data_IF_950596719868
#
_entry.id   IF_950596719868
#
_cell.length_a   1.000
_cell.length_b   1.000
_cell.length_c   1.000
_cell.angle_alpha   90.00
_cell.angle_beta   90.00
_cell.angle_gamma   90.00
#
_symmetry.space_group_name_H-M   'P 1'
#
loop_
_entity.id
_entity.type
_entity.pdbx_description
1 polymer ?
#
# COMPACT_ATOMS: atom_id res chain seq x y z
N UNK A 1 -29.33 -5.48 -25.80
CA UNK A 1 -28.54 -4.86 -25.61
C UNK A 1 -29.00 -3.56 -24.89
N UNK A 2 -28.66 -3.53 -24.08
CA UNK A 2 -28.71 -2.33 -22.91
C UNK A 2 -28.34 -1.12 -23.28
N UNK A 3 -29.09 0.07 -23.10
CA UNK A 3 -29.07 1.39 -23.77
C UNK A 3 -29.01 2.08 -22.15
N UNK A 4 -28.45 3.19 -22.01
CA UNK A 4 -28.32 3.94 -21.11
C UNK A 4 -28.50 5.28 -21.54
N UNK A 5 -29.07 6.39 -21.12
CA UNK A 5 -29.73 8.16 -21.86
C UNK A 5 -29.56 8.61 -20.76
N UNK A 6 -28.73 9.46 -20.58
CA UNK A 6 -28.52 10.74 -19.68
C UNK A 6 -29.14 11.46 -20.41
N UNK A 7 -29.98 12.92 -19.69
CA UNK A 7 -30.57 13.79 -20.39
C UNK A 7 -29.92 15.30 -19.50
N UNK A 8 -29.00 16.20 -20.11
CA UNK A 8 -28.69 17.11 -19.50
C UNK A 8 -29.52 17.77 -18.98
N UNK A 9 -29.39 18.66 -17.95
CA UNK A 9 -29.85 19.98 -17.27
C UNK A 9 -29.63 21.21 -17.81
N UNK A 10 -30.22 22.16 -17.23
CA UNK A 10 -29.47 23.48 -17.36
C UNK A 10 -29.28 24.26 -16.24
N UNK A 11 -28.15 23.98 -15.46
CA UNK A 11 -27.54 24.44 -14.20
C UNK A 11 -27.34 25.94 -14.58
N UNK A 12 -27.84 26.76 -13.95
CA UNK A 12 -28.00 28.19 -13.72
C UNK A 12 -27.41 28.62 -12.54
N UNK A 13 -27.15 27.83 -11.35
CA UNK A 13 -26.03 28.10 -10.34
C UNK A 13 -25.10 27.36 -10.11
N UNK A 14 -23.86 28.17 -9.81
CA UNK A 14 -22.54 27.56 -9.45
C UNK A 14 -22.46 27.29 -7.86
N UNK A 15 -22.04 26.14 -7.57
CA UNK A 15 -22.08 25.58 -6.05
C UNK A 15 -20.64 25.02 -5.75
N UNK A 16 -20.33 25.85 -4.56
CA UNK A 16 -19.14 24.91 -4.16
C UNK A 16 -19.28 23.52 -3.20
N UNK A 17 -18.70 22.59 -4.05
CA UNK A 17 -18.19 21.52 -2.87
C UNK A 17 -16.88 21.03 -3.01
N UNK A 18 -16.98 20.92 -1.23
CA UNK A 18 -16.32 20.20 -1.30
C UNK A 18 -15.22 19.27 -0.92
N UNK A 19 -14.36 18.26 -1.59
CA UNK A 19 -14.33 17.05 -1.54
C UNK A 19 -12.68 16.93 -0.73
N UNK A 20 -12.66 15.45 0.05
CA UNK A 20 -11.69 14.98 0.84
C UNK A 20 -10.62 14.62 -0.49
N UNK A 21 -9.56 14.72 0.33
CA UNK A 21 -8.33 14.53 -0.30
C UNK A 21 -8.62 13.00 -1.12
N UNK A 22 -7.62 12.55 -2.22
CA UNK A 22 -7.56 11.34 -2.85
C UNK A 22 -6.82 10.04 -1.57
N UNK A 23 -8.04 8.69 -1.49
CA UNK A 23 -7.83 7.67 -0.68
C UNK A 23 -6.24 7.24 -1.32
N UNK A 24 -6.48 7.38 -2.67
CA UNK A 24 -4.97 6.46 -3.22
C UNK A 24 -3.81 7.66 -2.88
N UNK A 25 -4.08 8.87 -2.88
CA UNK A 25 -2.57 9.62 -2.51
C UNK A 25 -2.53 9.31 -1.23
N UNK A 26 -3.32 10.01 -0.31
CA UNK A 26 -4.05 9.98 1.24
C UNK A 26 -2.98 8.60 1.62
N UNK A 27 -3.32 7.05 1.70
CA UNK A 27 -2.98 5.87 2.01
C UNK A 27 -1.37 5.84 1.59
N UNK A 28 -0.88 6.18 0.34
CA UNK A 28 0.43 6.42 0.05
C UNK A 28 1.66 7.13 0.94
N UNK A 29 1.64 8.54 1.12
CA UNK A 29 1.68 9.43 1.59
C UNK A 29 1.17 9.03 3.15
N UNK A 30 0.78 8.54 4.33
CA UNK A 30 0.70 8.11 5.88
C UNK A 30 1.80 6.80 6.09
N UNK A 31 2.55 6.12 4.75
CA UNK A 31 3.15 5.24 4.94
C UNK A 31 4.40 5.91 5.18
N UNK A 32 4.77 6.90 4.07
CA UNK A 32 5.97 7.92 3.95
C UNK A 32 5.94 8.68 4.59
N UNK A 33 5.02 9.31 5.56
CA UNK A 33 5.16 10.20 6.81
C UNK A 33 5.66 9.61 8.02
N UNK A 34 5.03 8.28 8.23
CA UNK A 34 5.58 7.01 9.01
C UNK A 34 6.77 7.02 9.20
N UNK A 35 7.33 6.59 7.36
CA UNK A 35 8.66 6.39 7.78
C UNK A 35 9.97 7.76 7.75
N UNK A 36 9.30 9.17 7.59
CA UNK A 36 9.68 9.92 7.62
C UNK A 36 9.03 11.61 8.25
N UNK A 37 9.40 11.84 9.53
CA UNK A 37 8.84 12.81 10.30
C UNK A 37 8.60 14.30 9.50
N UNK A 38 9.23 14.37 8.75
CA UNK A 38 9.06 15.74 7.81
C UNK A 38 7.90 16.38 7.08
N UNK A 39 7.53 14.92 6.75
CA UNK A 39 6.40 15.47 5.83
C UNK A 39 5.44 15.42 6.88
N UNK A 40 4.20 16.75 6.00
CA UNK A 40 3.12 17.27 6.27
C UNK A 40 2.18 16.91 5.46
N UNK A 41 0.81 16.48 5.18
CA UNK A 41 -0.43 16.72 4.71
C UNK A 41 -1.45 17.40 4.86
N UNK A 42 -1.76 18.35 4.00
CA UNK A 42 -2.87 18.78 3.96
C UNK A 42 -3.71 17.83 3.10
N UNK A 43 -5.51 18.25 3.43
CA UNK A 43 -6.69 17.40 2.69
C UNK A 43 -6.15 16.21 2.54
N UNK A 44 -6.36 15.48 3.96
CA UNK A 44 -6.23 14.23 4.11
C UNK A 44 -7.78 13.53 3.79
N UNK A 45 -7.59 12.51 3.05
CA UNK A 45 -8.72 11.83 2.91
C UNK A 45 -9.52 10.98 3.78
N UNK A 46 -10.69 11.18 3.91
CA UNK A 46 -11.90 11.06 5.15
C UNK A 46 -12.36 9.43 4.77
N UNK A 47 -11.93 9.02 3.86
CA UNK A 47 -12.55 7.16 3.83
C UNK A 47 -11.99 6.67 4.90
N UNK A 48 -12.66 5.17 5.06
CA UNK A 48 -12.47 4.39 5.89
C UNK A 48 -11.09 3.90 6.05
N UNK A 49 -10.71 3.57 4.76
CA UNK A 49 -9.48 2.75 4.48
C UNK A 49 -8.00 3.55 4.72
N UNK A 50 -8.58 4.83 4.93
CA UNK A 50 -7.38 6.04 5.45
C UNK A 50 -7.38 6.11 6.74
N UNK A 51 -8.16 6.37 7.54
CA UNK A 51 -8.48 6.48 8.72
C UNK A 51 -8.04 5.33 9.63
N UNK A 52 -8.38 4.03 8.83
CA UNK A 52 -8.12 2.37 9.38
C UNK A 52 -6.28 2.24 9.29
N UNK A 53 -5.54 2.96 7.96
CA UNK A 53 -4.32 2.75 8.39
C UNK A 53 -3.84 3.61 8.97
N UNK A 54 -4.20 4.89 8.82
CA UNK A 54 -3.85 6.04 10.02
C UNK A 54 -3.76 5.75 11.59
N UNK A 55 -4.94 4.93 11.76
CA UNK A 55 -5.23 4.01 13.05
C UNK A 55 -3.96 2.84 13.56
N UNK A 56 -3.95 1.96 12.36
CA UNK A 56 -2.82 0.99 12.72
C UNK A 56 -1.41 1.29 12.87
N UNK A 57 -0.70 2.74 11.45
CA UNK A 57 0.01 3.58 11.78
C UNK A 57 0.32 3.81 13.30
N UNK A 58 -0.17 3.91 13.90
CA UNK A 58 -0.40 5.49 15.16
C UNK A 58 -0.48 4.38 16.25
N UNK A 59 -0.72 2.69 16.12
CA UNK A 59 -1.05 1.80 16.93
C UNK A 59 -0.01 1.78 17.73
N UNK A 60 0.07 1.34 19.02
CA UNK A 60 1.52 0.65 19.78
C UNK A 60 1.05 -0.72 20.30
N UNK A 61 -0.44 -1.72 19.80
CA UNK A 61 -0.55 -2.68 19.22
C UNK A 61 0.43 -3.38 18.41
N UNK A 62 0.79 -4.65 18.71
CA UNK A 62 1.30 -5.53 18.09
C UNK A 62 0.00 -6.44 17.54
N UNK A 63 -1.21 -6.41 17.47
CA UNK A 63 -2.22 -7.22 17.08
C UNK A 63 -2.79 -6.09 15.76
N UNK A 64 -3.07 -6.10 14.88
CA UNK A 64 -3.42 -4.85 13.99
C UNK A 64 -4.83 -5.84 13.18
N UNK A 65 -5.71 -4.62 13.21
CA UNK A 65 -6.57 -5.48 12.15
C UNK A 65 -7.03 -4.01 11.35
N UNK A 66 -7.00 -4.35 9.78
CA UNK A 66 -7.71 -3.74 8.71
C UNK A 66 -9.15 -3.88 8.59
N UNK A 67 -10.12 -4.36 8.73
CA UNK A 67 -11.28 -4.37 8.18
C UNK A 67 -11.25 -5.28 6.86
N UNK A 68 -11.49 -4.60 6.23
CA UNK A 68 -11.86 -4.65 4.64
C UNK A 68 -10.84 -3.68 3.97
N UNK A 69 -9.98 -2.87 4.91
CA UNK A 69 -9.18 -1.87 4.07
C UNK A 69 -7.61 -3.03 3.37
N UNK A 70 -8.06 -2.82 2.01
CA UNK A 70 -7.29 -3.79 1.17
C UNK A 70 -6.12 -3.29 0.88
N UNK A 71 -6.03 -1.82 0.50
CA UNK A 71 -4.74 -0.89 0.70
C UNK A 71 -3.58 -0.87 1.83
N UNK A 72 -4.56 -0.87 3.03
CA UNK A 72 -3.89 -0.90 4.32
C UNK A 72 -3.21 -2.30 4.62
N UNK A 73 -4.02 -3.66 4.45
CA UNK A 73 -3.16 -4.54 4.49
C UNK A 73 -2.06 -4.69 3.75
N UNK A 74 -2.29 -4.31 2.68
CA UNK A 74 -0.48 -4.74 1.23
C UNK A 74 0.17 -3.82 1.77
N UNK A 75 0.30 -2.56 2.16
CA UNK A 75 0.86 -1.36 2.82
C UNK A 75 1.52 -1.71 4.28
N UNK A 76 0.65 -1.62 4.90
CA UNK A 76 1.13 -2.42 6.24
C UNK A 76 1.92 -3.32 6.37
N UNK A 77 1.58 -4.23 5.61
CA UNK A 77 2.54 -5.62 5.34
C UNK A 77 3.88 -5.53 5.29
N UNK A 78 4.22 -4.44 4.01
CA UNK A 78 5.44 -3.68 3.48
C UNK A 78 6.08 -2.93 4.95
N UNK A 79 5.38 -2.30 5.47
CA UNK A 79 5.76 -1.30 6.43
C UNK A 79 6.15 -2.10 7.79
N UNK A 80 5.37 -2.95 8.25
CA UNK A 80 5.36 -3.71 9.33
C UNK A 80 6.96 -4.53 9.21
N UNK A 81 6.97 -5.17 8.06
CA UNK A 81 8.20 -6.10 7.66
C UNK A 81 10.34 -5.06 8.12
N UNK A 82 9.58 -3.64 8.41
CA UNK A 82 10.87 -2.49 8.17
C UNK A 82 11.02 -2.52 9.76
N UNK A 83 10.45 -2.62 11.03
CA UNK A 83 9.78 -2.44 12.45
C UNK A 83 11.26 -3.76 13.36
N UNK A 84 12.00 -3.54 12.94
CA UNK A 84 13.09 -4.35 13.42
C UNK A 84 12.96 -4.77 14.74
N UNK A 85 13.21 -5.90 14.94
CA UNK A 85 12.71 -6.82 16.37
C UNK A 85 11.21 -6.35 17.17
N UNK A 86 10.70 -6.16 16.09
CA UNK A 86 9.29 -6.68 16.41
C UNK A 86 8.43 -7.76 15.74
N UNK A 87 7.26 -8.11 16.43
CA UNK A 87 6.37 -9.62 16.33
C UNK A 87 5.02 -8.68 16.49
N UNK A 88 4.25 -8.56 14.89
CA UNK A 88 3.60 -8.29 14.49
C UNK A 88 2.15 -9.87 14.01
N UNK A 89 1.11 -9.22 14.38
CA UNK A 89 0.45 -10.07 13.79
C UNK A 89 -0.87 -9.01 13.19
N UNK A 90 -1.03 -9.52 11.35
CA UNK A 90 -1.78 -8.30 11.19
C UNK A 90 -3.20 -9.06 10.37
N UNK A 91 -3.95 -8.80 10.57
CA UNK A 91 -5.23 -9.67 10.49
C UNK A 91 -6.67 -8.88 9.95
N UNK A 92 -7.68 -9.19 9.38
CA UNK A 92 -8.97 -8.02 9.18
C UNK A 92 -10.51 -8.93 9.05
N UNK A 93 -11.30 -8.74 8.21
CA UNK A 93 -12.25 -9.08 8.26
C UNK A 93 -12.43 -10.77 7.71
N UNK A 94 -13.37 -11.28 7.77
CA UNK A 94 -13.59 -12.88 7.24
C UNK A 94 -13.00 -12.65 5.27
N UNK A 95 -13.65 -11.62 4.87
CA UNK A 95 -13.80 -11.68 3.88
C UNK A 95 -12.09 -10.60 3.40
N UNK A 96 -11.28 -10.06 4.15
CA UNK A 96 -10.26 -10.01 4.01
C UNK A 96 -9.63 -10.88 3.60
N UNK A 97 -9.14 -12.06 4.80
CA UNK A 97 -8.78 -13.28 4.92
C UNK A 97 -8.99 -14.06 3.43
N UNK A 98 -9.94 -14.28 2.46
CA UNK A 98 -10.57 -14.45 1.90
C UNK A 98 -9.62 -14.00 0.29
N UNK A 99 -8.48 -12.50 0.71
CA UNK A 99 -8.20 -11.55 -0.55
C UNK A 99 -6.56 -12.20 -0.57
N UNK A 100 -6.37 -12.63 -1.99
CA UNK A 100 -4.70 -13.04 -2.30
C UNK A 100 -3.58 -11.65 -1.20
N UNK A 101 -2.73 -12.30 -0.76
CA UNK A 101 -1.43 -11.54 -0.61
C UNK A 101 -0.08 -12.19 -1.06
N UNK A 102 -0.37 -13.35 -1.09
CA UNK A 102 1.01 -14.19 -1.28
C UNK A 102 2.15 -13.55 -2.16
N UNK A 103 1.95 -13.08 -3.35
CA UNK A 103 2.62 -12.63 -4.31
C UNK A 103 3.64 -11.49 -3.73
N UNK A 104 2.91 -10.71 -2.52
CA UNK A 104 3.74 -9.79 -1.70
C UNK A 104 4.30 -10.14 -0.85
N UNK A 105 3.90 -11.14 -0.03
CA UNK A 105 4.42 -12.24 1.14
C UNK A 105 5.62 -12.41 0.23
N UNK A 106 5.56 -13.47 -0.47
CA UNK A 106 7.01 -14.15 -1.69
C UNK A 106 7.97 -13.11 -1.83
N UNK A 107 7.35 -11.76 -2.53
CA UNK A 107 8.30 -10.55 -2.90
C UNK A 107 9.40 -10.46 -1.61
N UNK A 108 8.47 -10.05 -0.30
CA UNK A 108 9.47 -9.32 0.78
C UNK A 108 10.08 -10.46 1.46
N UNK A 109 10.05 -11.51 1.58
CA UNK A 109 10.92 -13.31 2.13
C UNK A 109 11.78 -12.74 1.20
N UNK A 110 11.23 -12.94 -0.14
CA UNK A 110 12.97 -12.65 -1.00
C UNK A 110 13.71 -11.86 -1.05
N UNK A 111 13.32 -10.75 -0.44
CA UNK A 111 14.38 -9.71 -0.15
C UNK A 111 14.75 -9.70 1.70
N UNK A 112 14.35 -11.10 1.74
CA UNK A 112 14.89 -11.57 3.22
C UNK A 112 14.08 -10.93 4.59
N UNK A 113 12.33 -10.18 4.70
CA UNK A 113 11.98 -10.09 5.58
C UNK A 113 11.88 -11.65 5.75
N UNK A 114 11.02 -11.77 7.35
CA UNK A 114 10.20 -12.71 7.77
C UNK A 114 8.48 -12.87 8.18
N UNK A 115 7.85 -13.10 7.07
CA UNK A 115 6.63 -13.71 7.17
C UNK A 115 5.63 -14.51 6.95
N UNK A 116 5.35 -14.91 7.88
CA UNK A 116 4.38 -16.05 7.97
C UNK A 116 2.77 -15.97 7.65
N UNK A 117 2.37 -17.05 7.28
CA UNK A 117 0.95 -16.96 7.04
C UNK A 117 0.51 -18.12 8.73
N UNK A 118 -0.71 -17.54 9.03
CA UNK A 118 -0.99 -18.11 10.17
C UNK A 118 -2.61 -18.87 10.15
N UNK A 119 -2.76 -19.00 9.09
CA UNK A 119 -4.21 -20.29 8.82
C UNK A 119 -3.47 -20.63 7.07
N UNK A 120 -4.46 -19.66 6.58
CA UNK A 120 -4.01 -20.35 4.70
C UNK A 120 -3.11 -19.24 4.13
N UNK A 121 -1.97 -20.42 3.29
CA UNK A 121 -1.15 -20.25 2.81
C UNK A 121 -1.66 -19.03 1.49
N UNK A 122 -0.96 -18.03 1.04
CA UNK A 122 -1.37 -17.06 0.41
C UNK A 122 -2.32 -15.68 0.84
N UNK A 123 -2.72 -16.18 2.07
CA UNK A 123 -3.86 -14.99 2.76
C UNK A 123 -3.81 -14.73 3.92
N UNK A 124 -4.31 -13.51 4.42
CA UNK A 124 -4.64 -13.34 5.58
C UNK A 124 -4.98 -14.38 6.43
N UNK A 125 -4.88 -14.41 8.27
CA UNK A 125 -3.52 -12.99 8.71
C UNK A 125 -2.46 -13.81 8.41
N UNK A 126 -1.29 -12.74 9.15
CA UNK A 126 -0.12 -12.63 8.62
C UNK A 126 0.55 -12.39 10.08
N UNK A 127 1.71 -13.26 10.35
CA UNK A 127 2.65 -13.06 11.33
C UNK A 127 4.02 -12.74 10.95
N UNK A 128 4.46 -10.93 11.28
CA UNK A 128 5.35 -10.24 10.99
C UNK A 128 6.59 -10.11 11.72
N UNK A 129 7.57 -10.61 11.35
CA UNK A 129 9.11 -10.41 12.06
C UNK A 129 9.36 -9.21 11.46
N UNK A 130 9.89 -8.45 11.86
CA UNK A 130 10.04 -6.82 11.25
C UNK A 130 12.27 -7.24 11.18
N UNK A 131 12.67 -7.14 10.03
CA UNK A 131 13.94 -6.85 10.07
C UNK A 131 14.76 -6.31 8.67
N UNK A 132 15.55 -6.36 8.95
CA UNK A 132 16.27 -5.52 7.99
C UNK A 132 16.43 -6.40 6.74
N UNK A 133 16.85 -5.84 4.89
CA UNK A 133 16.84 -6.66 3.74
C UNK A 133 18.01 -7.07 4.02
N UNK A 134 18.47 -8.16 3.28
CA UNK A 134 19.19 -8.86 2.83
C UNK A 134 19.70 -8.51 1.42
N UNK A 135 18.66 -8.49 0.34
CA UNK A 135 18.20 -8.10 -0.89
C UNK A 135 17.87 -7.40 -1.32
N UNK A 136 17.95 -6.11 -2.68
CA UNK A 136 17.58 -4.75 -2.73
C UNK A 136 16.90 -4.68 -4.69
N UNK A 137 16.70 -6.73 -4.81
CA UNK A 137 16.56 -6.82 -6.37
C UNK A 137 15.54 -7.86 -6.02
N UNK A 138 14.23 -7.76 -7.23
CA UNK A 138 12.76 -8.71 -6.61
C UNK A 138 12.43 -8.65 -7.93
N UNK A 139 11.48 -10.08 -8.17
CA UNK A 139 10.82 -9.74 -9.28
C UNK A 139 9.35 -10.15 -8.63
N UNK A 140 8.50 -9.36 -9.35
CA UNK A 140 7.38 -9.13 -9.08
C UNK A 140 5.70 -9.74 -10.25
N UNK A 141 5.14 -10.14 -10.12
CA UNK A 141 3.71 -10.63 -11.37
C UNK A 141 2.60 -8.98 -10.96
N UNK A 142 2.85 -8.38 -12.18
CA UNK A 142 1.74 -6.93 -11.89
C UNK A 142 1.05 -7.35 -12.80
N UNK A 143 0.19 -8.35 -13.07
CA UNK A 143 -0.87 -8.97 -13.17
C UNK A 143 -1.89 -9.26 -11.86
N UNK A 144 -1.27 -8.83 -11.41
CA UNK A 144 -1.92 -9.55 -10.09
C UNK A 144 -2.20 -8.12 -9.28
N UNK A 145 -1.77 -7.19 -9.07
CA UNK A 145 -2.05 -6.50 -8.27
C UNK A 145 -0.96 -5.09 -8.42
N UNK A 146 -1.69 -3.54 -8.70
CA UNK A 146 -0.53 -2.88 -8.59
C UNK A 146 -0.50 -2.24 -7.18
N UNK A 147 -1.20 -2.55 -6.03
CA UNK A 147 -0.92 -2.33 -4.91
C UNK A 147 0.30 -2.70 -4.43
N UNK A 148 0.53 -4.47 -4.55
CA UNK A 148 1.86 -4.63 -4.61
C UNK A 148 3.13 -4.34 -4.75
N UNK A 149 3.29 -3.41 -6.26
CA UNK A 149 4.53 -2.68 -6.54
C UNK A 149 4.22 -1.94 -5.68
N UNK A 150 3.10 -0.67 -5.65
CA UNK A 150 2.94 0.16 -4.70
C UNK A 150 3.79 0.03 -3.17
N UNK A 151 3.21 -0.91 -2.58
CA UNK A 151 3.69 -1.31 -1.55
C UNK A 151 5.12 -1.65 -0.98
N UNK A 152 6.09 -2.40 -2.51
CA UNK A 152 7.48 -2.05 -2.55
C UNK A 152 8.02 -1.17 -2.69
N UNK A 153 7.54 -0.31 -3.36
CA UNK A 153 7.80 1.38 -4.15
C UNK A 153 8.00 1.67 -2.99
N UNK A 154 6.78 2.15 -2.28
CA UNK A 154 7.08 2.84 -0.85
C UNK A 154 8.03 2.57 0.37
N UNK A 155 8.60 1.30 0.21
CA UNK A 155 9.85 1.03 1.29
C UNK A 155 11.18 1.28 0.79
N UNK A 156 11.38 1.01 -0.70
CA UNK A 156 12.20 0.86 -0.95
C UNK A 156 13.65 2.13 -0.83
N UNK A 157 12.76 3.63 -0.02
CA UNK A 157 13.98 4.68 0.13
C UNK A 157 14.41 4.39 1.69
N UNK A 158 14.10 3.25 2.47
CA UNK A 158 14.71 2.96 3.50
C UNK A 158 15.38 1.72 3.08
N UNK A 159 14.80 0.89 1.86
CA UNK A 159 15.95 -0.12 2.18
C UNK A 159 17.58 -0.18 1.60
N UNK A 160 18.65 -0.60 2.32
CA UNK A 160 19.84 -0.87 2.14
C UNK A 160 20.11 -0.88 1.09
N UNK A 161 20.99 -0.02 0.12
CA UNK A 161 20.87 0.30 -1.33
C UNK A 161 19.53 0.34 -2.47
N UNK A 162 18.54 0.33 -2.05
CA UNK A 162 17.43 0.87 -2.55
C UNK A 162 16.32 -0.25 -2.75
N UNK A 163 15.96 0.22 -4.06
CA UNK A 163 15.10 -1.21 -4.79
C UNK A 163 15.09 -1.20 -6.34
N UNK A 164 15.52 -2.49 -6.91
CA UNK A 164 14.98 -2.68 -8.17
C UNK A 164 14.02 -3.74 -8.05
N UNK A 165 12.72 -3.56 -9.10
CA UNK A 165 11.70 -4.40 -8.85
C UNK A 165 11.94 -4.89 -10.46
N UNK A 166 11.59 -6.12 -11.03
CA UNK A 166 11.75 -6.38 -11.90
C UNK A 166 9.54 -6.37 -12.18
N UNK A 167 8.70 -6.15 -13.09
CA UNK A 167 7.61 -6.86 -13.64
C UNK A 167 7.36 -7.75 -14.66
N UNK A 168 7.32 -8.74 -13.96
CA UNK A 168 6.50 -9.53 -15.49
C UNK A 168 5.26 -9.59 -15.41
N UNK A 169 5.08 -9.98 -16.71
CA UNK A 169 3.48 -10.33 -17.05
C UNK A 169 3.11 -8.42 -17.80
N UNK A 170 1.83 -8.48 -18.08
CA UNK A 170 0.99 -7.04 -18.50
C UNK A 170 0.57 -6.21 -16.74
N UNK A 171 0.92 -4.92 -17.02
CA UNK A 171 1.23 -4.30 -16.17
C UNK A 171 -0.23 -3.34 -16.23
N UNK A 172 -1.40 -4.32 -15.26
CA UNK A 172 -2.48 -3.99 -14.89
C UNK A 172 -2.40 -2.36 -14.06
N UNK A 173 -3.25 -1.51 -13.76
CA UNK A 173 -3.28 -0.43 -13.02
C UNK A 173 -1.99 0.44 -13.05
N UNK A 174 -1.88 0.75 -14.35
CA UNK A 174 -0.23 1.52 -14.47
C UNK A 174 -0.43 2.90 -14.01
N UNK A 175 -1.48 3.65 -13.99
CA UNK A 175 -1.55 4.93 -13.32
C UNK A 175 -1.36 4.62 -11.54
N UNK A 176 -1.92 4.12 -10.88
CA UNK A 176 -1.23 3.45 -9.67
C UNK A 176 0.20 3.32 -9.04
N UNK A 177 1.26 2.93 -10.26
CA UNK A 177 2.21 2.82 -9.93
C UNK A 177 3.05 4.03 -10.55
N UNK A 178 2.27 5.21 -11.11
CA UNK A 178 2.72 6.78 -12.14
C UNK A 178 2.60 7.38 -10.88
N UNK A 179 1.30 6.68 -10.06
CA UNK A 179 1.29 8.11 -8.42
C UNK A 179 2.04 7.98 -7.66
N UNK A 180 2.68 6.86 -7.88
CA UNK A 180 3.27 6.10 -6.29
C UNK A 180 4.95 6.69 -6.83
N UNK A 181 5.52 6.47 -8.04
CA UNK A 181 6.50 7.20 -8.85
C UNK A 181 6.24 8.77 -8.46
N UNK A 182 5.46 9.66 -9.11
CA UNK A 182 5.86 10.77 -8.85
C UNK A 182 5.36 11.18 -7.19
N UNK A 183 4.84 10.46 -6.10
CA UNK A 183 5.05 11.13 -4.85
C UNK A 183 6.26 10.75 -4.32
N UNK A 184 7.03 10.06 -4.79
CA UNK A 184 8.71 9.71 -4.53
C UNK A 184 9.03 10.84 -4.93
N UNK A 185 8.95 10.76 -5.97
CA UNK A 185 9.79 11.91 -7.21
C UNK A 185 9.81 13.47 -6.30
N UNK A 186 8.51 13.67 -6.17
CA UNK A 186 7.86 14.83 -5.75
C UNK A 186 8.81 15.04 -3.92
N UNK A 187 8.76 14.30 -3.29
CA UNK A 187 9.64 14.21 -2.21
C UNK A 187 10.96 13.94 -2.07
N UNK A 188 11.62 14.33 -3.51
CA UNK A 188 12.66 14.01 -3.62
C UNK A 188 14.05 12.92 -3.79
N UNK A 189 12.84 11.42 -3.77
CA UNK A 189 13.59 10.18 -4.20
C UNK A 189 14.13 10.07 -5.72
N UNK A 190 14.87 9.28 -5.97
CA UNK A 190 15.27 9.17 -7.19
C UNK A 190 14.53 7.77 -7.72
N UNK A 191 12.86 7.93 -7.77
CA UNK A 191 12.51 6.65 -8.49
C UNK A 191 12.55 7.08 -10.30
N UNK A 192 12.54 5.87 -10.99
CA UNK A 192 12.31 5.69 -12.28
C UNK A 192 11.81 4.16 -12.73
N UNK A 193 10.58 4.73 -13.94
CA UNK A 193 10.23 3.43 -14.51
C UNK A 193 11.16 3.44 -15.45
N UNK A 194 12.06 2.50 -16.08
CA UNK A 194 12.58 2.15 -17.24
C UNK A 194 11.80 0.94 -18.20
#
# INVERSE_FOLDING_TARGET
MKKVRISGIDAKSTEDVNISGSKSESNRILILKSLYKNISIKNLSTSDDTKILEKNLNSKDFNLNVGHAGTAMRFLTAYLALQENKRFILSGSERMHKRPIGSLVEALNHLGFNINYLENEGFPPLEIFGRKNLKNKVKLNSEISSQYVSAMMLIAPILDGGLVILLNGKITSRPYIEMTLSILNNLGFDAKFT
#
